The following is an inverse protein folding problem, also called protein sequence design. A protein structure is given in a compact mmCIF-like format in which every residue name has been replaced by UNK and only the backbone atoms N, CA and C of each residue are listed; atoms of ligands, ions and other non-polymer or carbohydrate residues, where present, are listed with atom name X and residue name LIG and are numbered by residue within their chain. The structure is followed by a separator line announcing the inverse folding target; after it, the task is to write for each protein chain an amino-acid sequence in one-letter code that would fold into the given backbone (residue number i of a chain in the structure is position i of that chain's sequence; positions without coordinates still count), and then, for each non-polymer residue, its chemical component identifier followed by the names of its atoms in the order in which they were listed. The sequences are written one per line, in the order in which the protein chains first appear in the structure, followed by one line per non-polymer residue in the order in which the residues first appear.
data_IF_023584251392
#
_entry.id   IF_023584251392
#
_cell.length_a   1.000
_cell.length_b   1.000
_cell.length_c   1.000
_cell.angle_alpha   90.00
_cell.angle_beta   90.00
_cell.angle_gamma   90.00
#
_symmetry.space_group_name_H-M   'P 1'
#
loop_
_entity.id
_entity.type
_entity.pdbx_description
1 polymer ?
#
# COMPACT_ATOMS: atom_id res chain seq x y z
N UNK A 1 -2.71 -13.91 -11.79
CA UNK A 1 -1.68 -13.23 -11.43
C UNK A 1 -2.01 -11.60 -11.78
N UNK A 2 -1.73 -10.46 -11.01
CA UNK A 2 -1.96 -9.41 -11.34
C UNK A 2 -0.52 -9.06 -12.22
N UNK A 3 -0.92 -8.15 -13.09
CA UNK A 3 0.22 -7.64 -13.53
C UNK A 3 0.33 -6.81 -13.07
N UNK A 4 2.13 -6.53 -13.15
CA UNK A 4 3.07 -5.47 -12.59
C UNK A 4 2.36 -4.07 -12.88
N UNK A 5 1.59 -3.57 -14.00
CA UNK A 5 1.03 -2.76 -14.72
C UNK A 5 -0.53 -2.50 -13.63
N UNK A 6 -1.51 -3.50 -13.15
CA UNK A 6 -2.21 -3.42 -11.99
C UNK A 6 -1.59 -2.99 -11.06
N UNK A 7 -0.85 -2.88 -10.25
CA UNK A 7 -0.25 -3.22 -9.12
C UNK A 7 0.20 -1.44 -8.99
N UNK A 8 1.05 -0.91 -10.41
CA UNK A 8 1.49 -0.02 -10.67
C UNK A 8 0.46 1.20 -10.35
N UNK A 9 -0.69 1.04 -11.25
CA UNK A 9 -1.90 1.53 -10.88
C UNK A 9 -2.85 1.53 -10.04
N UNK A 10 -2.50 0.50 -8.88
CA UNK A 10 -2.54 0.55 -7.46
C UNK A 10 -1.68 1.71 -7.00
N UNK A 11 -1.01 1.60 -7.25
CA UNK A 11 0.03 2.33 -6.41
C UNK A 11 0.30 3.99 -6.62
N UNK A 12 0.05 3.78 -8.08
CA UNK A 12 -0.29 5.62 -8.29
C UNK A 12 -1.44 6.01 -7.81
N UNK A 13 -2.59 5.45 -7.38
CA UNK A 13 -3.87 5.58 -6.79
C UNK A 13 -3.45 6.63 -5.46
N UNK A 14 -2.90 5.01 -4.73
CA UNK A 14 -2.96 5.44 -3.22
C UNK A 14 -2.02 6.46 -2.92
N UNK A 15 -0.37 6.28 -3.67
CA UNK A 15 0.67 6.91 -3.68
C UNK A 15 0.31 8.37 -3.80
N UNK A 16 0.07 9.34 -3.34
CA UNK A 16 -0.27 11.05 -3.22
C UNK A 16 1.11 11.54 -3.24
N UNK A 17 2.22 11.43 -2.61
CA UNK A 17 3.56 12.15 -2.33
C UNK A 17 3.97 11.86 -4.45
N UNK A 18 3.89 10.54 -4.79
CA UNK A 18 5.03 9.86 -5.88
C UNK A 18 6.02 9.68 -5.60
N UNK A 19 6.65 8.92 -4.64
CA UNK A 19 8.10 8.17 -3.83
C UNK A 19 8.14 6.69 -4.65
N UNK A 20 7.09 6.42 -5.26
CA UNK A 20 6.74 4.73 -5.58
C UNK A 20 6.77 3.66 -4.48
N UNK A 21 6.17 4.68 -3.35
CA UNK A 21 5.73 3.58 -1.98
C UNK A 21 4.33 3.67 -1.52
N UNK A 22 3.85 3.47 -0.80
CA UNK A 22 2.61 3.46 -0.10
C UNK A 22 2.61 3.33 1.38
N UNK A 23 2.96 4.38 1.87
CA UNK A 23 2.88 4.84 3.24
C UNK A 23 1.73 4.34 4.37
N UNK A 24 1.59 4.25 5.68
CA UNK A 24 0.26 3.89 6.74
C UNK A 24 -0.28 5.30 6.44
N UNK A 25 -0.10 6.51 6.40
CA UNK A 25 -0.56 7.57 6.26
C UNK A 25 -1.20 7.32 4.77
N UNK A 26 -0.75 7.37 3.62
CA UNK A 26 -1.27 7.59 2.73
C UNK A 26 -2.63 6.45 1.93
N UNK A 27 -2.35 5.14 2.61
CA UNK A 27 -3.28 4.06 2.37
C UNK A 27 -4.33 4.40 3.74
N UNK A 28 -4.47 5.10 5.36
CA UNK A 28 -5.10 5.68 5.36
C UNK A 28 -5.38 6.92 5.22
N UNK A 29 -5.15 7.92 4.26
CA UNK A 29 -5.84 8.74 3.60
C UNK A 29 -6.45 8.79 2.68
N UNK A 30 -6.52 7.76 2.18
CA UNK A 30 -7.19 7.00 0.91
C UNK A 30 -8.58 6.19 1.50
N UNK A 31 -8.16 5.25 2.57
CA UNK A 31 -9.48 4.52 2.84
C UNK A 31 -10.15 5.98 3.72
N UNK A 32 -10.13 7.24 4.48
CA UNK A 32 -11.04 7.99 4.69
C UNK A 32 -11.46 8.68 3.44
N UNK A 33 -10.70 8.87 2.79
CA UNK A 33 -11.54 9.23 1.43
C UNK A 33 -12.51 8.18 0.57
N UNK A 34 -12.06 7.22 0.88
CA UNK A 34 -12.52 5.95 -0.02
C UNK A 34 -14.15 5.56 0.66
N UNK A 35 -14.55 6.20 2.13
CA UNK A 35 -15.50 5.82 3.06
C UNK A 35 -15.19 4.67 3.35
N UNK A 36 -14.46 4.23 3.52
CA UNK A 36 -13.82 2.52 4.08
C UNK A 36 -13.11 3.05 5.84
N UNK A 37 -13.85 3.16 6.62
CA UNK A 37 -12.75 2.85 7.48
C UNK A 37 -12.54 2.01 7.88
N UNK A 38 -10.91 2.36 7.34
CA UNK A 38 -9.95 1.22 8.05
C UNK A 38 -9.52 1.22 9.19
N UNK A 39 -8.88 0.84 10.21
CA UNK A 39 -8.33 1.34 11.33
C UNK A 39 -7.20 0.99 10.84
N UNK A 40 -6.00 2.24 11.43
CA UNK A 40 -5.03 2.64 11.47
C UNK A 40 -3.94 1.77 11.97
N UNK A 41 -4.87 0.77 13.11
CA UNK A 41 -4.11 -0.35 13.70
C UNK A 41 -4.02 -1.29 12.66
N UNK A 42 -5.03 -1.50 11.97
CA UNK A 42 -5.09 -2.76 10.58
C UNK A 42 -4.12 -2.81 9.34
N UNK A 43 -4.13 -0.81 8.90
CA UNK A 43 -2.99 -0.58 7.96
C UNK A 43 -1.81 -0.51 8.51
N UNK A 44 -1.62 -0.60 9.99
CA UNK A 44 -0.29 -0.63 10.44
C UNK A 44 0.45 -2.02 10.47
N UNK A 45 -0.41 -2.86 10.66
CA UNK A 45 -0.50 -4.49 10.98
C UNK A 45 -0.21 -4.98 9.72
N UNK A 46 -1.02 -4.62 8.34
CA UNK A 46 -0.94 -5.07 7.40
C UNK A 46 0.79 -4.52 6.37
N UNK A 47 0.95 -3.06 6.41
CA UNK A 47 2.12 -2.96 6.39
C UNK A 47 3.58 -3.90 6.93
N UNK A 48 3.40 -3.73 7.88
CA UNK A 48 4.49 -4.38 9.17
C UNK A 48 4.85 -6.04 8.36
N UNK A 49 3.30 -6.73 8.40
CA UNK A 49 3.39 -8.20 8.17
C UNK A 49 3.95 -8.30 6.68
N UNK A 50 3.69 -7.12 5.72
CA UNK A 50 4.42 -7.13 4.32
C UNK A 50 5.09 -6.74 3.74
N UNK A 51 6.09 -5.58 4.81
CA UNK A 51 7.06 -4.64 4.68
C UNK A 51 7.76 -5.66 5.04
N UNK A 52 8.86 -6.46 4.25
CA UNK A 52 9.93 -6.77 4.28
C UNK A 52 11.44 -5.92 4.38
N UNK A 53 11.41 -4.54 3.92
CA UNK A 53 12.52 -3.63 3.71
C UNK A 53 12.63 -3.22 5.10
N UNK A 54 11.55 -2.89 5.70
CA UNK A 54 11.02 -2.61 7.12
C UNK A 54 11.18 -1.07 7.45
N UNK A 55 10.84 0.10 6.18
CA UNK A 55 10.42 1.58 6.10
C UNK A 55 9.92 1.82 6.23
N UNK A 56 8.59 0.92 6.63
CA UNK A 56 7.55 1.45 7.04
C UNK A 56 6.18 1.82 6.02
N UNK A 57 6.44 1.34 4.71
CA UNK A 57 6.29 1.84 3.43
C UNK A 57 6.01 0.63 2.95
N UNK A 58 4.84 0.51 1.40
CA UNK A 58 5.08 -0.68 0.76
C UNK A 58 5.24 -0.21 -0.49
N UNK A 59 6.14 -0.65 -0.81
CA UNK A 59 6.89 -0.20 -1.55
C UNK A 59 6.32 -1.53 -3.24
N UNK A 60 6.50 -1.06 -4.63
CA UNK A 60 5.82 -2.08 -5.89
C UNK A 60 6.44 -3.35 -5.93
N UNK A 61 7.27 -3.60 -4.83
CA UNK A 61 8.19 -4.79 -5.04
C UNK A 61 7.42 -5.54 -3.96
N UNK A 62 6.89 -5.24 -3.42
CA UNK A 62 6.53 -5.61 -1.70
C UNK A 62 4.93 -5.80 -2.31
N UNK A 63 3.94 -5.01 -2.74
CA UNK A 63 2.95 -4.97 -3.26
C UNK A 63 2.55 -5.95 -4.05
N UNK A 64 3.07 -6.15 -5.35
CA UNK A 64 3.68 -7.26 -5.97
C UNK A 64 3.58 -8.92 -5.41
N UNK A 65 4.19 -8.64 -4.58
CA UNK A 65 4.97 -10.09 -3.81
C UNK A 65 3.61 -10.41 -2.90
N UNK A 66 2.33 -9.15 -2.50
CA UNK A 66 1.40 -9.70 -1.32
C UNK A 66 0.17 -10.45 -2.39
N UNK A 67 0.02 -9.52 -3.41
CA UNK A 67 -1.10 -9.89 -4.61
C UNK A 67 -0.47 -11.05 -5.39
N UNK A 68 0.67 -11.33 -5.81
CA UNK A 68 1.26 -12.98 -6.43
C UNK A 68 1.12 -13.79 -5.26
N UNK A 69 0.50 -14.00 -4.56
CA UNK A 69 0.96 -15.06 -3.31
C UNK A 69 -0.23 -15.89 -3.46
#
# INVERSE_FOLDING_TARGET
MPSVQEVEKLLHVLDRNGDGKVSAEELKAFADDSKCPLDSNKIKAFIKEHDKNKDGKLDLKELVSILSS
#
